data_IF_751223527405
#
_entry.id   IF_751223527405
#
_cell.length_a   1.000
_cell.length_b   1.000
_cell.length_c   1.000
_cell.angle_alpha   90.00
_cell.angle_beta   90.00
_cell.angle_gamma   90.00
#
_symmetry.space_group_name_H-M   'P 1'
#
loop_
_entity.id
_entity.type
_entity.pdbx_description
1 polymer ?
#
# COMPACT_ATOMS: atom_id res chain seq x y z
N UNK A 1 -12.61 9.09 64.90
CA UNK A 1 -12.66 9.26 63.18
C UNK A 1 -11.72 7.94 62.94
N UNK A 2 -12.43 7.08 62.53
CA UNK A 2 -11.60 6.33 61.72
C UNK A 2 -11.94 6.12 60.15
N UNK A 3 -10.86 6.76 59.53
CA UNK A 3 -10.61 7.21 58.15
C UNK A 3 -10.73 5.47 57.33
N UNK A 4 -12.04 4.46 56.96
CA UNK A 4 -12.10 3.95 56.23
C UNK A 4 -11.36 4.07 54.81
N UNK A 5 -9.87 3.30 54.74
CA UNK A 5 -9.29 3.17 53.55
C UNK A 5 -9.32 2.00 52.81
N UNK A 6 -11.08 1.99 52.61
CA UNK A 6 -10.86 0.57 51.77
C UNK A 6 -11.01 0.93 50.24
N UNK A 7 -10.22 1.24 49.61
CA UNK A 7 -9.95 0.80 47.94
C UNK A 7 -10.01 -0.47 48.35
N UNK A 8 -10.80 -0.91 47.79
CA UNK A 8 -10.26 -2.84 48.12
C UNK A 8 -10.20 -3.02 47.11
N UNK A 9 -9.23 -4.12 47.27
CA UNK A 9 -7.87 -4.67 46.14
C UNK A 9 -8.47 -4.99 44.72
N UNK A 10 -10.01 -4.95 44.66
CA UNK A 10 -10.92 -5.06 43.43
C UNK A 10 -10.29 -3.66 42.66
N UNK A 11 -10.10 -2.65 42.88
CA UNK A 11 -9.55 -1.30 41.83
C UNK A 11 -8.33 -1.47 41.63
N UNK A 12 -7.48 -2.13 41.78
CA UNK A 12 -5.65 -2.09 41.32
C UNK A 12 -6.08 -3.11 39.67
N UNK A 13 -6.94 -4.48 40.11
CA UNK A 13 -7.10 -4.99 38.75
C UNK A 13 -7.79 -4.82 37.85
N UNK A 14 -8.89 -3.79 37.83
CA UNK A 14 -9.60 -3.27 37.45
C UNK A 14 -8.54 -2.05 36.66
N UNK A 15 -7.65 -1.08 37.17
CA UNK A 15 -6.84 0.15 36.78
C UNK A 15 -5.80 -0.96 35.93
N UNK A 16 -5.33 -2.04 36.08
CA UNK A 16 -4.38 -2.77 35.09
C UNK A 16 -4.66 -3.15 33.86
N UNK A 17 -6.01 -3.65 34.04
CA UNK A 17 -6.96 -4.43 33.12
C UNK A 17 -7.42 -3.13 32.28
N UNK A 18 -7.71 -1.73 32.49
CA UNK A 18 -7.97 -0.43 31.76
C UNK A 18 -6.76 -0.16 30.97
N UNK A 19 -5.84 -0.26 31.75
CA UNK A 19 -4.22 0.20 31.12
C UNK A 19 -3.84 -0.59 30.06
N UNK A 20 -4.14 -2.19 30.36
CA UNK A 20 -3.67 -2.84 29.17
C UNK A 20 -5.00 -2.32 27.93
N UNK A 21 -6.21 -2.51 28.30
CA UNK A 21 -7.35 -2.14 26.98
C UNK A 21 -6.50 -1.27 26.53
N UNK A 22 -6.16 -0.01 27.03
CA UNK A 22 -5.25 1.12 26.70
C UNK A 22 -4.00 0.97 25.51
N UNK A 23 -3.43 0.24 26.12
CA UNK A 23 -2.17 -0.22 25.25
C UNK A 23 -2.34 -0.88 24.14
N UNK A 24 -3.18 -1.68 24.00
CA UNK A 24 -3.70 -2.49 23.19
C UNK A 24 -4.68 -1.27 21.90
N UNK A 25 -5.63 -0.54 22.10
CA UNK A 25 -6.18 0.20 21.63
C UNK A 25 -5.21 1.32 20.80
N UNK A 26 -4.38 1.66 21.31
CA UNK A 26 -3.20 2.70 20.95
C UNK A 26 -2.07 1.76 20.11
N UNK A 27 -2.15 0.67 20.38
CA UNK A 27 -0.95 -0.07 19.44
C UNK A 27 -1.66 -0.63 18.33
N UNK A 28 -3.39 -0.72 18.38
CA UNK A 28 -4.05 -1.23 17.37
C UNK A 28 -4.61 0.27 16.06
N UNK A 29 -4.35 1.49 16.38
CA UNK A 29 -4.20 2.58 16.25
C UNK A 29 -3.50 3.47 15.45
N UNK A 30 -1.82 2.43 15.67
CA UNK A 30 -0.95 2.67 15.08
C UNK A 30 -0.61 2.22 14.13
N UNK A 31 -0.78 0.62 14.44
CA UNK A 31 -0.81 -0.01 13.19
C UNK A 31 -1.69 0.04 12.17
N UNK A 32 -3.08 0.55 12.34
CA UNK A 32 -3.73 1.12 11.10
C UNK A 32 -3.18 2.30 10.57
N UNK A 33 -2.71 3.06 11.27
CA UNK A 33 -1.69 4.34 10.63
C UNK A 33 -0.68 3.61 9.25
N UNK A 34 0.36 2.85 10.20
CA UNK A 34 0.68 2.32 9.08
C UNK A 34 0.97 1.36 8.17
N UNK A 35 -0.61 1.08 8.32
CA UNK A 35 -0.85 0.27 7.03
C UNK A 35 -1.30 1.07 5.95
N UNK A 36 -2.31 2.19 6.80
CA UNK A 36 -2.85 3.57 5.56
C UNK A 36 -1.67 4.33 5.17
N UNK A 37 -0.46 4.24 5.94
CA UNK A 37 0.43 4.92 5.19
C UNK A 37 1.64 4.11 3.70
N UNK A 38 1.55 3.11 4.07
CA UNK A 38 1.76 1.74 3.45
C UNK A 38 1.10 1.60 1.91
N UNK A 39 -0.22 1.90 2.07
CA UNK A 39 -0.89 1.62 0.47
C UNK A 39 -0.77 2.93 -0.31
N UNK A 40 -0.88 2.67 -1.28
CA UNK A 40 -1.02 1.45 -2.31
C UNK A 40 0.51 0.19 -2.16
N UNK A 41 0.41 -1.08 -2.08
CA UNK A 41 1.73 -2.13 -1.90
C UNK A 41 1.60 -1.90 -3.77
N UNK A 42 3.05 -1.99 -3.92
CA UNK A 42 3.44 -2.73 -5.41
C UNK A 42 3.91 -3.89 -5.29
N UNK A 43 3.32 -4.78 -6.07
CA UNK A 43 3.90 -5.85 -6.35
C UNK A 43 4.61 -6.35 -7.63
N UNK A 44 5.45 -6.47 -7.08
CA UNK A 44 6.74 -6.59 -8.19
C UNK A 44 6.92 -7.75 -9.40
N UNK A 45 5.83 -9.04 -8.84
CA UNK A 45 5.74 -9.72 -10.22
C UNK A 45 4.79 -9.30 -10.70
N UNK A 46 3.48 -8.35 -10.77
CA UNK A 46 2.37 -8.41 -11.40
C UNK A 46 2.40 -6.82 -11.92
N UNK A 47 3.20 -6.19 -11.56
CA UNK A 47 3.42 -4.51 -11.53
C UNK A 47 1.97 -4.04 -11.15
N UNK A 48 1.51 -4.13 -10.30
CA UNK A 48 -0.45 -3.86 -10.00
C UNK A 48 -0.16 -2.93 -8.43
N UNK A 49 -0.31 -2.40 -8.50
CA UNK A 49 -0.46 -1.27 -7.00
C UNK A 49 -1.48 -1.79 -6.31
N UNK A 50 -1.61 -2.98 -5.39
CA UNK A 50 -2.26 -3.78 -4.86
C UNK A 50 -3.24 -2.38 -3.82
N UNK A 51 -4.37 -2.53 -3.41
CA UNK A 51 -5.11 -2.13 -2.19
C UNK A 51 -5.99 -3.09 -1.37
N UNK A 52 -6.94 -2.61 -0.61
CA UNK A 52 -8.11 -3.29 -0.03
C UNK A 52 -8.68 -3.86 -1.32
N UNK A 53 -9.43 -5.37 -1.35
CA UNK A 53 -9.98 -5.88 -2.02
C UNK A 53 -11.33 -6.69 -1.50
N UNK A 54 -12.16 -6.69 -2.12
CA UNK A 54 -13.25 -8.03 -1.62
C UNK A 54 -13.38 -9.40 -2.21
N UNK A 55 -12.34 -9.79 -2.82
CA UNK A 55 -12.12 -10.79 -3.72
C UNK A 55 -12.33 -12.09 -2.55
N UNK A 56 -11.89 -11.60 -0.80
CA UNK A 56 -12.25 -13.10 0.18
C UNK A 56 -14.08 -13.19 0.40
N UNK A 57 -14.60 -13.45 0.17
CA UNK A 57 -16.08 -13.89 0.26
C UNK A 57 -16.23 -15.11 1.53
N UNK A 58 -16.60 -15.30 2.71
CA UNK A 58 -17.33 -16.39 3.55
C UNK A 58 -18.02 -17.10 3.25
N UNK A 59 -18.25 -18.28 3.50
CA UNK A 59 -19.58 -18.85 2.91
C UNK A 59 -20.66 -18.65 3.35
N UNK A 60 -21.11 -17.81 4.17
CA UNK A 60 -22.56 -17.08 4.32
C UNK A 60 -22.61 -16.17 4.44
N UNK A 61 -21.73 -15.75 3.05
CA UNK A 61 -22.18 -15.05 2.12
C UNK A 61 -22.67 -15.35 0.51
N UNK A 62 -22.81 -16.62 0.89
CA UNK A 62 -23.41 -17.59 -0.27
C UNK A 62 -24.25 -17.44 -0.46
N UNK A 63 -25.12 -17.01 -1.94
CA UNK A 63 -26.71 -17.01 -2.39
C UNK A 63 -26.89 -17.99 -3.15
N UNK A 64 -27.78 -18.77 -3.61
CA UNK A 64 -28.32 -18.96 -4.65
C UNK A 64 -27.73 -18.40 -5.62
N UNK A 65 -27.78 -18.80 -6.91
CA UNK A 65 -27.33 -17.89 -8.55
C UNK A 65 -28.42 -17.41 -8.49
N UNK A 66 -28.55 -16.26 -9.13
CA UNK A 66 -29.51 -15.76 -9.44
C UNK A 66 -29.95 -15.93 -11.45
N UNK A 67 -29.33 -16.49 -12.06
CA UNK A 67 -29.52 -16.63 -13.64
C UNK A 67 -29.30 -17.88 -14.12
N UNK A 68 -30.23 -18.34 -14.65
CA UNK A 68 -29.65 -19.93 -15.48
C UNK A 68 -28.79 -20.07 -15.60
N UNK A 69 -28.12 -21.85 -15.27
CA UNK A 69 -27.01 -22.24 -14.56
C UNK A 69 -25.80 -21.34 -13.95
N UNK A 70 -26.35 -20.50 -13.00
CA UNK A 70 -25.17 -19.99 -11.83
C UNK A 70 -25.59 -21.10 -10.70
N UNK A 71 -24.73 -21.06 -10.32
CA UNK A 71 -24.75 -21.96 -8.91
C UNK A 71 -24.95 -21.34 -7.52
N UNK A 72 -24.15 -20.42 -7.57
CA UNK A 72 -24.18 -19.16 -6.69
C UNK A 72 -24.21 -17.85 -7.09
N UNK A 73 -24.66 -16.79 -6.03
CA UNK A 73 -24.51 -15.35 -5.51
C UNK A 73 -23.66 -14.92 -5.12
N UNK A 74 -22.71 -14.04 -4.98
CA UNK A 74 -22.24 -13.39 -3.56
C UNK A 74 -22.65 -11.76 -3.98
N UNK A 75 -22.69 -11.26 -2.75
CA UNK A 75 -23.04 -9.88 -2.61
C UNK A 75 -22.01 -8.38 -3.33
N UNK A 76 -22.87 -8.32 -4.28
CA UNK A 76 -21.86 -7.26 -5.47
C UNK A 76 -21.65 -5.66 -4.80
N UNK A 77 -20.83 -4.98 -4.62
CA UNK A 77 -20.32 -3.78 -4.53
C UNK A 77 -21.18 -2.85 -5.70
N UNK A 78 -22.13 -1.90 -4.78
CA UNK A 78 -22.32 -0.78 -6.14
C UNK A 78 -20.85 0.02 -5.96
N UNK A 79 -21.16 0.36 -7.28
CA UNK A 79 -19.71 1.47 -7.80
C UNK A 79 -20.57 2.72 -9.23
N UNK A 80 -19.85 3.77 -8.69
CA UNK A 80 -19.89 4.97 -9.77
C UNK A 80 -18.98 5.40 -10.31
N UNK A 81 -18.85 5.32 -11.96
CA UNK A 81 -17.47 6.06 -12.40
C UNK A 81 -17.90 7.84 -12.65
N UNK A 82 -16.92 8.15 -11.72
CA UNK A 82 -17.04 9.58 -11.95
C UNK A 82 -17.12 10.27 -12.94
N UNK A 83 -18.23 11.14 -13.61
CA UNK A 83 -18.18 11.85 -15.18
C UNK A 83 -17.08 12.93 -15.34
N UNK A 84 -16.24 12.79 -15.94
CA UNK A 84 -15.14 13.79 -16.51
C UNK A 84 -15.46 15.04 -16.75
N UNK A 85 -15.32 15.91 -16.14
CA UNK A 85 -15.73 17.71 -16.64
C UNK A 85 -14.76 17.93 -17.65
N UNK A 86 -15.54 18.49 -18.96
CA UNK A 86 -14.67 18.97 -19.58
C UNK A 86 -13.83 20.10 -19.55
N UNK A 87 -12.31 19.80 -19.45
CA UNK A 87 -11.46 20.74 -18.99
C UNK A 87 -11.44 21.94 -20.00
N UNK A 88 -11.70 22.24 -21.25
CA UNK A 88 -11.84 22.56 -21.84
C UNK A 88 -13.37 23.93 -21.92
N UNK A 89 -14.25 23.15 -21.22
CA UNK A 89 -15.25 24.19 -20.95
C UNK A 89 -15.30 24.65 -19.49
N UNK A 90 -14.14 24.81 -18.85
CA UNK A 90 -14.01 25.57 -17.75
C UNK A 90 -13.19 26.75 -18.53
N UNK A 91 -13.41 28.17 -18.63
CA UNK A 91 -12.26 29.12 -18.60
C UNK A 91 -11.51 29.24 -17.67
N UNK A 92 -11.58 28.99 -16.61
CA UNK A 92 -10.31 29.01 -15.52
C UNK A 92 -9.58 28.29 -15.55
N UNK A 93 -9.83 27.12 -16.03
CA UNK A 93 -8.77 25.79 -16.39
C UNK A 93 -7.47 25.73 -17.43
N UNK A 94 -7.99 26.81 -18.27
CA UNK A 94 -6.63 26.84 -19.44
C UNK A 94 -5.61 26.80 -18.76
N UNK A 95 -4.73 26.22 -19.07
CA UNK A 95 -3.58 26.33 -19.01
C UNK A 95 -2.68 27.49 -19.21
N UNK A 96 -1.75 28.04 -18.80
CA UNK A 96 -1.46 29.46 -18.84
C UNK A 96 -0.28 29.25 -20.00
N UNK A 97 -0.44 28.03 -20.71
CA UNK A 97 0.45 28.23 -21.67
C UNK A 97 0.64 28.78 -22.98
N UNK A 98 0.36 29.98 -23.21
CA UNK A 98 0.35 30.49 -23.92
C UNK A 98 0.84 32.14 -23.94
N UNK A 99 2.19 31.86 -23.95
CA UNK A 99 3.30 33.13 -23.99
C UNK A 99 3.31 33.39 -25.27
N UNK A 100 2.69 34.01 -26.31
CA UNK A 100 3.32 34.35 -27.99
C UNK A 100 4.77 34.28 -27.62
N UNK A 101 5.55 33.90 -28.25
CA UNK A 101 7.01 33.66 -28.08
C UNK A 101 6.82 34.31 -30.14
N UNK A 102 7.43 35.69 -29.72
CA UNK A 102 7.32 36.65 -31.18
C UNK A 102 8.01 35.67 -32.40
N UNK A 103 6.92 35.41 -33.04
CA UNK A 103 7.65 35.55 -34.09
C UNK A 103 8.30 36.48 -35.26
N UNK A 104 9.11 37.24 -34.83
CA UNK A 104 10.07 37.55 -36.09
C UNK A 104 11.47 36.48 -36.75
N UNK A 105 11.14 36.71 -38.16
CA UNK A 105 11.99 36.65 -38.88
C UNK A 105 12.48 34.96 -39.52
N UNK A 106 12.09 34.48 -40.47
CA UNK A 106 12.65 33.55 -41.46
C UNK A 106 12.66 31.75 -40.83
N UNK A 107 11.64 31.44 -41.82
CA UNK A 107 12.18 30.16 -42.23
C UNK A 107 13.59 29.82 -42.32
N UNK A 108 13.82 28.47 -42.19
CA UNK A 108 14.48 27.46 -42.89
C UNK A 108 13.83 26.02 -42.44
N UNK A 109 12.78 25.77 -43.35
CA UNK A 109 12.98 24.27 -43.77
C UNK A 109 14.04 23.25 -43.12
N UNK A 110 13.95 22.51 -42.31
CA UNK A 110 14.78 21.50 -41.79
C UNK A 110 14.09 20.57 -40.50
N UNK A 111 14.65 19.95 -40.44
CA UNK A 111 14.44 18.99 -39.37
C UNK A 111 15.11 19.21 -37.70
N UNK A 112 14.60 19.75 -36.91
CA UNK A 112 15.16 20.27 -35.74
C UNK A 112 16.43 19.05 -35.35
N UNK A 113 16.32 17.68 -35.70
CA UNK A 113 16.46 16.23 -34.55
C UNK A 113 18.60 16.45 -35.20
N UNK A 114 19.30 17.16 -36.26
CA UNK A 114 20.22 17.45 -36.45
C UNK A 114 21.19 18.34 -35.83
N UNK A 115 20.28 19.04 -35.48
CA UNK A 115 21.11 20.37 -34.53
C UNK A 115 21.67 19.84 -33.19
N UNK A 116 20.93 18.71 -32.56
CA UNK A 116 20.78 18.31 -31.58
C UNK A 116 22.11 17.07 -31.25
N UNK A 117 22.40 16.62 -31.95
CA UNK A 117 23.47 15.70 -32.12
C UNK A 117 25.06 16.76 -32.93
N UNK A 118 25.03 17.57 -33.13
CA UNK A 118 26.86 18.05 -33.63
C UNK A 118 27.06 18.97 -32.24
N UNK A 119 26.29 19.31 -31.06
CA UNK A 119 26.76 19.78 -29.43
C UNK A 119 27.99 18.53 -29.05
N UNK A 120 29.28 18.55 -29.65
CA UNK A 120 30.07 17.86 -29.05
C UNK A 120 30.89 17.94 -27.87
N UNK A 121 31.46 16.68 -26.90
CA UNK A 121 31.90 17.57 -25.70
C UNK A 121 33.16 18.23 -25.56
N UNK A 122 33.24 18.74 -24.24
CA UNK A 122 34.76 18.87 -23.50
C UNK A 122 34.69 18.34 -22.24
N UNK A 123 35.60 17.18 -21.95
CA UNK A 123 36.70 16.53 -21.04
C UNK A 123 36.47 17.76 -20.16
N UNK A 124 37.12 16.83 -18.55
CA UNK A 124 37.87 16.94 -17.68
C UNK A 124 38.10 17.39 -16.02
N UNK A 125 38.75 16.44 -15.38
CA UNK A 125 39.44 17.06 -13.88
C UNK A 125 38.19 17.10 -13.02
N UNK A 126 38.72 16.55 -11.69
CA UNK A 126 39.54 15.23 -11.04
C UNK A 126 38.71 15.08 -9.71
N UNK A 127 38.73 14.01 -8.64
CA UNK A 127 38.96 13.30 -7.72
C UNK A 127 37.57 14.03 -6.19
N UNK A 128 37.19 12.99 -5.88
CA UNK A 128 37.72 12.48 -4.50
C UNK A 128 36.61 11.45 -4.04
N UNK A 129 37.35 10.47 -2.72
CA UNK A 129 36.64 10.02 -1.78
C UNK A 129 35.71 9.31 -1.91
N UNK A 130 35.72 7.94 -2.00
CA UNK A 130 35.45 7.08 -1.63
C UNK A 130 35.27 6.74 -0.23
N UNK A 131 34.78 6.48 1.00
CA UNK A 131 34.79 5.40 1.46
C UNK A 131 33.45 4.30 1.80
N UNK A 132 34.26 3.21 1.65
CA UNK A 132 33.45 1.82 1.85
C UNK A 132 33.35 1.55 3.33
N UNK A 133 32.52 0.61 3.77
CA UNK A 133 32.53 0.26 5.49
C UNK A 133 31.18 0.44 6.12
N UNK A 134 31.12 -1.00 6.26
CA UNK A 134 30.15 -1.49 7.54
C UNK A 134 28.97 -1.18 7.82
N UNK A 135 28.18 -2.44 7.11
CA UNK A 135 26.35 -2.58 7.90
C UNK A 135 26.86 -3.39 9.34
N UNK A 136 25.98 -2.84 10.34
CA UNK A 136 26.37 -3.81 11.61
C UNK A 136 25.45 -5.01 11.62
N UNK A 137 25.89 -5.84 12.10
CA UNK A 137 25.68 -7.21 12.43
C UNK A 137 24.42 -7.54 12.53
N UNK A 138 22.89 -8.27 12.50
CA UNK A 138 21.90 -8.35 12.75
C UNK A 138 21.67 -8.97 14.47
N UNK A 139 20.58 -8.10 15.53
CA UNK A 139 21.23 -9.02 16.99
C UNK A 139 20.70 -10.69 16.42
N UNK A 140 21.86 -10.77 16.98
CA UNK A 140 21.47 -12.87 17.84
C UNK A 140 20.62 -12.89 18.14
N UNK A 141 19.42 -13.46 18.01
CA UNK A 141 18.20 -14.10 19.25
C UNK A 141 18.52 -15.42 19.57
N UNK A 142 18.72 -16.06 20.47
CA UNK A 142 18.81 -17.15 20.93
C UNK A 142 17.68 -18.38 20.82
N UNK A 143 18.63 -19.44 20.10
CA UNK A 143 17.65 -20.27 19.49
C UNK A 143 16.64 -21.33 20.38
N UNK A 144 15.29 -21.05 20.20
CA UNK A 144 14.50 -21.66 20.78
C UNK A 144 14.84 -23.80 20.45
N UNK A 145 14.90 -24.23 21.49
CA UNK A 145 14.56 -25.75 21.45
C UNK A 145 12.96 -26.12 21.63
N UNK A 146 13.00 -27.31 20.30
CA UNK A 146 12.23 -28.46 20.59
C UNK A 146 10.28 -28.25 20.57
N UNK A 147 9.89 -28.56 19.46
CA UNK A 147 8.93 -29.48 19.38
C UNK A 147 7.59 -28.96 18.82
N UNK A 148 7.26 -29.24 18.03
CA UNK A 148 6.20 -29.71 16.87
C UNK A 148 6.16 -29.91 15.57
N UNK A 149 5.72 -31.09 14.81
CA UNK A 149 5.82 -30.94 13.32
C UNK A 149 4.22 -30.94 13.27
N UNK A 150 3.73 -29.78 12.72
CA UNK A 150 2.46 -29.89 11.66
C UNK A 150 2.13 -31.25 10.79
N UNK A 151 1.24 -31.75 11.50
CA UNK A 151 0.71 -33.17 10.37
C UNK A 151 -0.18 -32.32 9.48
N UNK A 152 0.44 -32.56 8.21
CA UNK A 152 -0.10 -32.62 6.63
C UNK A 152 -1.17 -33.44 6.33
N UNK A 153 -2.17 -33.07 7.21
CA UNK A 153 -3.79 -33.71 6.49
C UNK A 153 -4.05 -33.29 4.93
N UNK A 154 -3.18 -33.76 4.00
CA UNK A 154 -3.97 -33.43 2.47
C UNK A 154 -4.99 -34.34 2.29
N UNK A 155 -6.02 -34.31 1.79
CA UNK A 155 -7.47 -34.89 1.68
C UNK A 155 -7.14 -35.76 0.55
N UNK A 156 -6.94 -37.20 0.67
CA UNK A 156 -6.59 -37.91 -0.48
C UNK A 156 -7.84 -38.49 -1.01
N UNK A 157 -8.11 -37.94 -2.40
CA UNK A 157 -8.17 -38.02 -3.79
C UNK A 157 -9.20 -39.71 -3.37
N UNK A 158 -10.32 -39.90 -3.47
CA UNK A 158 -10.99 -41.17 -3.36
C UNK A 158 -10.91 -41.42 -5.29
N UNK A 159 -10.49 -42.16 -5.71
CA UNK A 159 -11.07 -42.76 -7.39
C UNK A 159 -11.68 -43.56 -7.20
N UNK A 160 -12.76 -43.61 -7.40
CA UNK A 160 -14.01 -44.72 -7.84
C UNK A 160 -13.64 -45.13 -9.13
N UNK A 161 -13.41 -46.41 -9.50
CA UNK A 161 -13.60 -47.46 -10.50
C UNK A 161 -15.04 -47.43 -10.68
#
# INVERSE_FOLDING_TARGET
MATALHKPLKCLGEEFYREALEHCRSYNARLCAERSLRLPFLDAQTGVAQSNSYIWMERAHRRPGLSPGQIYSYPARCWRKKRRLNILEAPRLRPCCEAPLRREGALPEGPVLEALLSAETPESRDEDGAPDGAKPPPPEFPHDPDGEEPDDDAPRRKSKA
#
